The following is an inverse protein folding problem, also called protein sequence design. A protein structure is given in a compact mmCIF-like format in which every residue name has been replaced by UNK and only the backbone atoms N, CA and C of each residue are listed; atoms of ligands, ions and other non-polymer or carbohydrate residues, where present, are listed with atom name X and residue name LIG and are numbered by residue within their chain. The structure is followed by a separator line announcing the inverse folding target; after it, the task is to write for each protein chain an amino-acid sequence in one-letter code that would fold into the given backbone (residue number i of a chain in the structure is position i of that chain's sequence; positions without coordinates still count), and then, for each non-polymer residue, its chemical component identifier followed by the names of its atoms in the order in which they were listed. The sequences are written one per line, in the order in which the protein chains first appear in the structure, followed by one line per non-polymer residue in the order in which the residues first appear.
data_IF_792731253553
#
_entry.id   IF_792731253553
#
_cell.length_a   1.000
_cell.length_b   1.000
_cell.length_c   1.000
_cell.angle_alpha   90.00
_cell.angle_beta   90.00
_cell.angle_gamma   90.00
#
_symmetry.space_group_name_H-M   'P 1'
#
loop_
_entity.id
_entity.type
_entity.pdbx_description
1 polymer ?
#
# COMPACT_ATOMS: atom_id res chain seq x y z
N UNK A 1 -10.47 1.15 0.36
CA UNK A 1 -11.48 2.43 0.69
C UNK A 1 -9.87 3.23 0.29
N UNK A 2 -9.65 4.29 -0.78
CA UNK A 2 -8.75 4.81 -0.90
C UNK A 2 -7.93 6.24 0.14
N UNK A 3 -6.83 6.04 0.84
CA UNK A 3 -6.50 7.22 1.76
C UNK A 3 -6.85 8.26 1.75
N UNK A 4 -7.60 9.52 0.39
CA UNK A 4 -8.25 10.53 0.42
C UNK A 4 -9.82 10.44 0.92
N UNK A 5 -9.98 9.25 1.03
CA UNK A 5 -11.53 8.74 2.00
C UNK A 5 -11.39 8.68 3.55
N UNK A 6 -10.43 7.84 4.02
CA UNK A 6 -9.89 7.76 4.89
C UNK A 6 -9.07 8.48 5.58
N UNK A 7 -8.77 9.38 5.00
CA UNK A 7 -8.27 10.69 5.69
C UNK A 7 -9.68 11.81 6.89
N UNK A 8 -10.44 11.17 6.62
CA UNK A 8 -11.46 12.11 7.55
C UNK A 8 -11.48 12.28 9.05
N UNK A 9 -10.24 11.82 9.80
CA UNK A 9 -9.54 12.96 10.43
C UNK A 9 -7.74 13.32 10.61
N UNK A 10 -7.32 14.39 11.27
CA UNK A 10 -6.02 14.79 11.08
C UNK A 10 -5.01 13.53 11.59
N UNK A 11 -5.13 12.39 12.51
CA UNK A 11 -4.15 11.71 12.75
C UNK A 11 -4.00 10.91 11.65
N UNK A 12 -4.98 10.34 11.63
CA UNK A 12 -5.22 9.21 10.09
C UNK A 12 -4.70 10.10 8.47
N UNK A 13 -5.04 11.00 7.87
CA UNK A 13 -4.25 11.99 7.14
C UNK A 13 -2.53 12.15 7.75
N UNK A 14 -2.50 12.45 8.87
CA UNK A 14 -1.19 12.35 9.29
C UNK A 14 -0.47 11.08 8.92
N UNK A 15 -0.52 10.04 9.40
CA UNK A 15 -0.15 8.64 9.33
C UNK A 15 0.00 8.25 7.44
N UNK A 16 -0.95 8.40 6.96
CA UNK A 16 -0.84 8.18 5.16
C UNK A 16 0.09 9.25 4.80
N UNK A 17 0.27 10.31 5.45
CA UNK A 17 1.16 11.46 5.04
C UNK A 17 2.85 10.54 5.17
N UNK A 18 2.52 9.59 6.36
CA UNK A 18 3.83 9.62 6.69
C UNK A 18 4.12 8.26 6.44
N UNK A 19 2.65 7.13 5.87
CA UNK A 19 3.20 6.05 5.03
C UNK A 19 4.22 6.65 2.85
N UNK A 20 3.58 7.33 2.83
CA UNK A 20 4.06 8.16 1.38
C UNK A 20 5.79 8.41 1.51
N UNK A 21 5.81 8.96 2.62
CA UNK A 21 7.17 9.64 2.94
C UNK A 21 7.91 8.67 3.15
N UNK A 22 7.38 6.94 3.98
CA UNK A 22 8.40 6.13 4.30
C UNK A 22 8.48 5.27 2.73
N UNK A 23 7.57 5.41 1.80
CA UNK A 23 7.71 5.08 0.44
C UNK A 23 9.14 5.63 -0.51
N UNK A 24 8.75 6.79 -0.20
CA UNK A 24 9.56 7.93 -1.06
C UNK A 24 11.19 7.55 -0.34
N UNK A 25 11.35 7.65 0.78
CA UNK A 25 12.61 7.04 1.48
C UNK A 25 13.37 6.12 0.16
N UNK A 26 12.48 5.17 -0.01
CA UNK A 26 13.10 3.68 -0.36
C UNK A 26 13.21 4.24 -1.82
N UNK A 27 12.22 4.75 -2.39
CA UNK A 27 11.84 4.78 -3.79
C UNK A 27 11.42 6.60 -3.94
N UNK A 28 12.82 7.37 -4.34
CA UNK A 28 12.61 8.79 -4.22
C UNK A 28 12.04 9.50 -5.63
N UNK A 29 11.83 8.55 -7.04
CA UNK A 29 11.19 8.67 -8.08
C UNK A 29 9.66 8.55 -8.32
N UNK A 30 8.75 7.83 -7.52
CA UNK A 30 8.09 7.37 -7.28
C UNK A 30 6.72 8.53 -6.81
N UNK A 31 6.03 8.74 -7.81
CA UNK A 31 4.83 9.73 -7.49
C UNK A 31 3.59 9.08 -7.18
N UNK A 32 3.24 9.44 -5.58
CA UNK A 32 2.11 9.13 -5.56
C UNK A 32 0.87 9.65 -5.74
N UNK A 33 0.08 8.69 -5.28
CA UNK A 33 -1.82 8.79 -6.58
C UNK A 33 -2.71 8.51 -5.24
N UNK A 34 -3.08 9.71 -4.50
CA UNK A 34 -4.14 9.31 -3.66
C UNK A 34 -5.07 9.71 -4.09
N UNK A 35 -5.87 9.38 -5.32
CA UNK A 35 -7.18 9.49 -5.82
C UNK A 35 -8.51 8.66 -5.75
N UNK A 36 -9.61 8.79 -5.01
CA UNK A 36 -10.71 7.87 -5.05
C UNK A 36 -10.60 7.25 -6.12
N UNK A 37 -10.69 5.51 -6.02
CA UNK A 37 -10.61 4.68 -6.83
C UNK A 37 -12.38 4.66 -7.05
N UNK A 38 -13.08 4.98 -6.19
CA UNK A 38 -14.63 5.17 -6.35
C UNK A 38 -15.19 5.83 -7.69
N UNK A 39 -14.68 6.77 -8.44
CA UNK A 39 -14.86 7.14 -9.26
C UNK A 39 -15.15 6.68 -10.47
N UNK A 40 -14.10 5.49 -10.34
CA UNK A 40 -14.56 4.29 -11.56
C UNK A 40 -15.74 3.13 -10.46
N UNK A 41 -16.99 3.11 -11.64
CA UNK A 41 -18.27 2.41 -11.66
C UNK A 41 -17.73 0.95 -11.07
N UNK A 42 -16.98 0.49 -12.10
CA UNK A 42 -15.88 -0.96 -11.91
C UNK A 42 -15.60 -1.60 -10.90
N UNK A 43 -14.89 -0.34 -10.38
CA UNK A 43 -13.95 -0.58 -8.62
C UNK A 43 -14.72 -0.13 -7.53
N UNK A 44 -15.84 0.49 -7.69
CA UNK A 44 -16.49 0.74 -6.41
C UNK A 44 -17.37 -0.45 -5.44
N UNK A 45 -17.10 -1.48 -5.93
CA UNK A 45 -17.80 -2.99 -5.23
C UNK A 45 -16.77 -3.73 -4.42
N UNK A 46 -15.44 -2.90 -5.08
CA UNK A 46 -14.58 -3.89 -4.12
C UNK A 46 -13.49 -3.08 -3.22
N UNK A 47 -13.99 -1.54 -2.97
CA UNK A 47 -13.95 -1.07 -1.56
C UNK A 47 -14.41 -1.30 0.09
N UNK A 48 -13.04 -1.99 0.29
CA UNK A 48 -12.91 -2.58 1.35
C UNK A 48 -12.95 -1.45 2.38
N UNK A 49 -14.38 -1.08 3.59
CA UNK A 49 -13.99 0.13 4.44
C UNK A 49 -12.91 0.09 5.46
N UNK A 50 -12.37 -1.39 5.86
CA UNK A 50 -11.14 -1.48 6.39
C UNK A 50 -10.56 -1.26 6.53
N UNK A 51 -9.77 -0.78 4.45
CA UNK A 51 -8.45 -0.67 4.18
C UNK A 51 -7.91 0.93 3.44
N UNK A 52 -6.95 0.99 3.57
CA UNK A 52 -6.50 2.46 3.10
C UNK A 52 -5.77 2.04 1.77
N UNK A 53 -5.97 2.51 0.77
CA UNK A 53 -5.73 2.02 -0.63
C UNK A 53 -4.41 3.65 -1.57
N UNK A 54 -3.24 3.15 -1.54
CA UNK A 54 -1.96 4.38 -1.70
C UNK A 54 -1.12 3.74 -3.36
N UNK A 55 -1.64 4.83 -4.21
CA UNK A 55 -1.06 4.27 -5.69
C UNK A 55 0.31 5.34 -5.91
N UNK A 56 1.47 4.16 -6.44
CA UNK A 56 2.33 4.78 -6.44
C UNK A 56 3.18 4.70 -7.80
N UNK A 57 2.91 5.42 -8.99
CA UNK A 57 3.80 6.18 -9.97
C UNK A 57 5.11 6.33 -10.52
N UNK A 58 5.68 5.04 -11.34
CA UNK A 58 6.81 5.20 -11.24
C UNK A 58 6.99 5.96 -13.21
N UNK A 59 8.08 6.86 -13.50
CA UNK A 59 8.67 7.14 -14.55
C UNK A 59 9.21 6.16 -15.82
N UNK A 60 8.17 5.51 -16.20
CA UNK A 60 7.86 4.37 -17.19
C UNK A 60 7.95 3.02 -15.68
N UNK A 61 8.20 2.04 -16.41
CA UNK A 61 8.53 0.76 -16.12
C UNK A 61 9.62 0.46 -15.14
N UNK A 62 9.79 0.75 -13.92
CA UNK A 62 11.08 0.06 -13.03
C UNK A 62 11.25 -1.00 -13.48
N UNK A 63 12.81 -1.83 -13.88
CA UNK A 63 13.56 -2.39 -13.94
C UNK A 63 13.80 -3.31 -12.36
N UNK A 64 13.58 -2.56 -11.72
CA UNK A 64 14.27 -2.83 -9.83
C UNK A 64 12.74 -3.57 -9.61
N UNK A 65 11.69 -2.91 -9.87
CA UNK A 65 10.55 -3.01 -9.50
C UNK A 65 9.46 -4.44 -10.20
N UNK A 66 10.02 -3.92 -11.29
CA UNK A 66 9.45 -5.03 -12.69
C UNK A 66 7.93 -4.37 -12.85
N UNK A 67 7.47 -3.38 -12.17
CA UNK A 67 6.45 -2.70 -12.67
C UNK A 67 6.61 -1.23 -12.98
N UNK A 68 5.40 -0.91 -13.66
CA UNK A 68 5.05 0.78 -13.86
C UNK A 68 4.68 1.36 -12.48
N UNK A 69 3.49 1.12 -12.04
CA UNK A 69 2.87 1.53 -10.80
C UNK A 69 2.55 0.16 -9.82
N UNK A 70 2.40 0.83 -8.75
CA UNK A 70 2.32 -0.17 -7.27
C UNK A 70 1.15 0.40 -6.51
N UNK A 71 0.22 -0.50 -6.57
CA UNK A 71 -0.61 -0.14 -5.21
C UNK A 71 -0.21 -0.92 -4.16
N UNK A 72 -0.57 0.01 -3.20
CA UNK A 72 -0.66 -0.88 -1.38
C UNK A 72 -2.49 -0.71 -0.87
N UNK A 73 -2.58 -1.94 -0.31
CA UNK A 73 -3.28 -1.58 0.36
C UNK A 73 -3.56 -1.66 2.15
N UNK A 74 -3.41 -1.14 2.97
CA UNK A 74 -3.00 -1.92 4.39
C UNK A 74 -4.29 -1.67 5.02
N UNK A 75 -4.45 -3.16 5.46
CA UNK A 75 -5.95 -3.33 5.86
C UNK A 75 -6.02 -3.42 7.32
N UNK A 76 -6.95 -3.23 8.04
CA UNK A 76 -7.11 -3.14 9.49
C UNK A 76 -7.97 -3.99 9.91
N UNK A 77 -8.28 -3.72 11.25
CA UNK A 77 -9.38 -4.55 12.15
C UNK A 77 -9.77 -3.58 13.03
N UNK A 78 -11.15 -3.12 13.09
CA UNK A 78 -11.41 -3.06 14.15
C UNK A 78 -11.72 -3.97 15.11
N UNK A 79 -11.33 -3.70 16.17
CA UNK A 79 -11.52 -4.70 17.64
C UNK A 79 -13.23 -3.87 18.58
N UNK A 80 -14.04 -4.33 18.33
CA UNK A 80 -15.21 -4.04 18.80
C UNK A 80 -15.36 -3.51 19.94
N UNK A 81 -14.48 -4.42 21.58
CA UNK A 81 -14.79 -4.54 22.24
C UNK A 81 -13.21 -3.13 23.00
N UNK A 82 -12.31 -2.80 22.54
CA UNK A 82 -11.23 -2.25 22.64
C UNK A 82 -11.31 -0.68 21.70
N UNK A 83 -12.29 -0.31 20.77
CA UNK A 83 -12.49 0.61 19.80
C UNK A 83 -11.48 1.02 19.14
N UNK A 84 -10.46 -0.10 19.46
CA UNK A 84 -9.31 -0.19 18.36
C UNK A 84 -8.98 0.00 16.95
N UNK A 85 -8.52 0.29 16.45
CA UNK A 85 -8.07 0.26 14.73
C UNK A 85 -6.64 0.15 14.32
N UNK A 86 -6.42 -1.38 14.23
CA UNK A 86 -4.84 -2.24 14.39
C UNK A 86 -4.59 -2.52 12.67
N UNK A 87 -3.56 -2.56 12.46
CA UNK A 87 -3.12 -2.99 10.73
C UNK A 87 -2.99 -4.41 11.10
N UNK A 88 -3.71 -5.42 10.02
CA UNK A 88 -2.95 -6.72 10.55
C UNK A 88 -2.86 -7.17 9.44
N UNK A 89 -2.51 -6.71 7.97
CA UNK A 89 -2.11 -6.94 7.07
C UNK A 89 -1.64 -5.65 6.16
N UNK A 90 -0.42 -6.01 4.92
CA UNK A 90 -0.08 -5.05 4.03
C UNK A 90 -0.10 -5.75 2.92
N UNK A 91 -1.19 -5.50 1.90
CA UNK A 91 -0.97 -5.81 0.32
C UNK A 91 0.22 -4.94 -0.11
N UNK A 92 0.87 -5.38 -1.09
CA UNK A 92 1.64 -4.97 -2.58
C UNK A 92 1.75 -5.54 -3.79
N UNK A 93 1.09 -4.58 -4.76
CA UNK A 93 0.66 -5.29 -6.15
C UNK A 93 1.40 -4.47 -7.17
N UNK A 94 2.43 -4.81 -7.84
CA UNK A 94 2.79 -4.56 -8.92
C UNK A 94 2.57 -4.34 -10.47
N UNK A 95 1.97 -3.53 -10.70
CA UNK A 95 1.61 -3.57 -12.37
C UNK A 95 2.04 -3.26 -13.58
N UNK A 96 1.74 -3.02 -14.72
CA UNK A 96 1.96 -2.63 -16.00
C UNK A 96 0.99 -2.29 -16.48
N UNK A 97 1.47 -2.64 -18.42
CA UNK A 97 0.18 -2.83 -19.30
C UNK A 97 -0.18 -3.90 -19.67
N UNK A 98 0.81 -5.11 -18.98
CA UNK A 98 -0.46 -6.39 -19.19
C UNK A 98 -0.67 -6.79 -18.15
N UNK A 99 -1.03 -5.47 -17.03
CA UNK A 99 -1.90 -6.08 -16.31
C UNK A 99 -1.00 -6.49 -14.47
N UNK A 100 -1.29 -7.38 -13.29
CA UNK A 100 -0.47 -7.76 -12.42
C UNK A 100 0.42 -8.13 -12.63
N UNK A 101 1.37 -7.87 -12.50
CA UNK A 101 2.73 -8.42 -12.55
C UNK A 101 3.53 -9.44 -11.35
N UNK A 102 3.26 -8.59 -10.34
CA UNK A 102 3.18 -9.72 -8.84
C UNK A 102 2.73 -8.77 -8.10
N UNK A 103 2.52 -10.08 -7.12
CA UNK A 103 1.89 -9.37 -5.75
C UNK A 103 2.44 -9.79 -4.39
N UNK A 104 2.58 -9.10 -3.36
CA UNK A 104 3.04 -9.92 -1.59
C UNK A 104 2.33 -9.44 -0.65
N UNK A 105 1.81 -10.31 -0.05
CA UNK A 105 1.11 -10.55 1.39
C UNK A 105 1.74 -10.31 2.59
N UNK A 106 1.69 -9.27 3.64
CA UNK A 106 2.07 -9.34 4.66
C UNK A 106 1.55 -10.46 5.70
N UNK A 107 0.63 -11.26 4.95
CA UNK A 107 -0.30 -12.45 5.95
C UNK A 107 0.90 -13.82 5.19
N UNK A 108 1.04 -14.45 6.03
CA UNK A 108 1.78 -15.61 5.88
C UNK A 108 2.99 -15.33 5.66
N UNK A 109 3.63 -15.88 4.52
CA UNK A 109 4.95 -16.45 4.32
C UNK A 109 5.72 -15.00 3.65
N UNK A 110 5.10 -13.82 2.85
CA UNK A 110 5.78 -12.68 2.56
C UNK A 110 6.55 -12.83 0.55
N UNK A 111 5.88 -13.88 0.86
CA UNK A 111 6.35 -14.25 -0.68
C UNK A 111 5.68 -13.53 -1.53
N UNK A 112 7.26 -12.97 -3.13
CA UNK A 112 6.06 -12.51 -4.06
C UNK A 112 5.59 -13.38 -4.98
N UNK A 113 4.44 -13.47 -5.50
CA UNK A 113 3.84 -14.20 -6.15
C UNK A 113 3.38 -13.32 -7.68
N UNK A 114 3.51 -13.87 -8.75
CA UNK A 114 3.10 -13.78 -10.36
C UNK A 114 4.04 -13.77 -11.57
N UNK A 115 4.02 -12.94 -12.37
CA UNK A 115 4.49 -13.23 -13.65
C UNK A 115 6.19 -13.10 -13.28
N UNK A 116 6.35 -12.08 -12.72
CA UNK A 116 7.66 -11.31 -12.46
C UNK A 116 8.15 -11.30 -10.68
N UNK A 117 8.74 -10.50 -10.31
CA UNK A 117 8.94 -10.30 -9.12
C UNK A 117 10.00 -9.20 -8.98
N UNK A 118 10.40 -7.55 -8.15
CA UNK A 118 11.14 -6.82 -7.98
C UNK A 118 12.35 -7.87 -7.89
N UNK A 119 13.47 -7.18 -8.30
CA UNK A 119 14.89 -7.44 -7.56
C UNK A 119 15.32 -7.94 -6.41
N UNK A 120 15.94 -8.71 -5.88
CA UNK A 120 15.76 -8.94 -4.72
C UNK A 120 15.96 -7.88 -3.33
N UNK A 121 17.27 -6.71 -3.72
CA UNK A 121 17.22 -6.03 -3.23
C UNK A 121 15.82 -4.91 -3.12
N UNK A 122 15.34 -4.84 -4.02
CA UNK A 122 13.77 -3.91 -3.94
C UNK A 122 13.06 -4.55 -3.30
N UNK A 123 13.03 -5.77 -3.63
CA UNK A 123 12.03 -6.90 -2.61
C UNK A 123 12.07 -6.63 -1.22
N UNK A 124 13.43 -6.55 -1.00
CA UNK A 124 13.90 -6.18 0.91
C UNK A 124 13.32 -5.06 1.00
N UNK A 125 13.45 -4.11 0.39
CA UNK A 125 12.95 -2.68 0.75
C UNK A 125 11.68 -2.59 0.73
N UNK A 126 10.76 -2.97 -0.07
CA UNK A 126 9.36 -3.19 0.20
C UNK A 126 9.13 -3.77 0.71
N UNK A 127 9.78 -4.97 1.64
CA UNK A 127 9.36 -5.84 2.62
C UNK A 127 9.64 -4.89 4.20
N UNK A 128 10.80 -4.01 4.16
CA UNK A 128 11.33 -3.12 4.88
C UNK A 128 9.84 -1.85 5.12
N UNK A 129 9.64 -1.23 3.92
CA UNK A 129 8.39 -0.88 4.33
C UNK A 129 7.30 -1.22 4.87
N UNK A 130 6.40 -2.40 4.38
CA UNK A 130 5.67 -3.22 4.65
C UNK A 130 5.66 -3.11 6.46
N UNK A 131 7.20 -3.51 6.93
CA UNK A 131 7.14 -3.86 8.41
C UNK A 131 7.07 -2.40 9.46
N UNK A 132 7.39 -1.11 8.24
CA UNK A 132 7.52 0.59 8.78
C UNK A 132 6.09 0.50 9.03
N UNK A 133 5.61 0.06 8.29
CA UNK A 133 3.44 0.83 8.02
C UNK A 133 3.08 -0.39 9.31
N UNK A 134 3.33 -1.32 9.70
CA UNK A 134 2.69 -2.01 11.39
C UNK A 134 3.08 -0.45 12.43
N UNK A 135 5.17 -0.43 12.02
CA UNK A 135 5.37 0.14 13.19
C UNK A 135 4.58 1.44 13.46
N UNK A 136 4.77 2.43 12.57
CA UNK A 136 3.42 3.46 12.52
C UNK A 136 2.33 3.40 12.68
N UNK A 137 1.28 2.47 12.77
CA UNK A 137 0.06 2.05 13.18
C UNK A 137 0.04 1.18 14.56
N UNK A 138 1.24 1.51 15.40
CA UNK A 138 1.06 0.33 16.77
C UNK A 138 1.76 1.16 17.50
N UNK A 139 2.30 2.33 16.74
CA UNK A 139 2.81 3.69 18.07
C UNK A 139 1.26 4.79 17.54
N UNK A 140 0.68 4.65 18.85
CA UNK A 140 -0.39 5.61 19.29
C UNK A 140 0.00 6.33 20.65
N UNK A 141 -0.69 7.42 21.02
CA UNK A 141 -2.40 7.51 21.27
C UNK A 141 -3.12 7.62 20.40
#
# INVERSE_FOLDING_TARGET
MNAAEQANNVVIASKIASVVNLFKVQFPDARVDLKPWTNDPETRELVDPDSIDIGFHFPGRSRLLQSRCILIEIRFYHDPVDKTRRVIGVEAAGYDHQGQQWKVSTIENWNFVGQTQPEPESAEKLKLFCRQIFELFKSNP
#
